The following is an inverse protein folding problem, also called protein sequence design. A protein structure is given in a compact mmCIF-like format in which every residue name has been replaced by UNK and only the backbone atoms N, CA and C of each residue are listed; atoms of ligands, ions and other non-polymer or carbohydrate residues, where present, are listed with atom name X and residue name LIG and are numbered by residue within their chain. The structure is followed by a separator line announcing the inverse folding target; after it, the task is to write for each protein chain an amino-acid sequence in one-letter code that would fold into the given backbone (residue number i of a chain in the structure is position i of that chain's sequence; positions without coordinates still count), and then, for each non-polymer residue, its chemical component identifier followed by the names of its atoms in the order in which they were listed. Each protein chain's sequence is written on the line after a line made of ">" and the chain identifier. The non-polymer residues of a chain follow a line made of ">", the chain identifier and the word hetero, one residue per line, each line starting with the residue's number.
data_IF_595060525747
#
_entry.id   IF_595060525747
#
_cell.length_a   1.000
_cell.length_b   1.000
_cell.length_c   1.000
_cell.angle_alpha   90.00
_cell.angle_beta   90.00
_cell.angle_gamma   90.00
#
_symmetry.space_group_name_H-M   'P 1'
#
loop_
_entity.id
_entity.type
_entity.pdbx_description
1 polymer ?
#
# COMPACT_ATOMS: atom_id res chain seq x y z
N UNK A 1 -9.54 -23.27 -49.96
CA UNK A 1 -8.39 -23.10 -49.77
C UNK A 1 -8.37 -25.01 -49.59
N UNK A 2 -7.57 -25.56 -51.25
CA UNK A 2 -6.76 -26.87 -50.88
C UNK A 2 -5.78 -26.90 -50.56
N UNK A 3 -5.62 -27.69 -49.98
CA UNK A 3 -3.83 -28.11 -48.97
C UNK A 3 -2.90 -28.53 -50.09
N UNK A 4 -2.03 -27.65 -50.13
CA UNK A 4 -0.74 -27.69 -51.18
C UNK A 4 -0.02 -28.96 -50.92
N UNK A 5 0.15 -29.75 -51.88
CA UNK A 5 0.09 -31.42 -51.71
C UNK A 5 1.95 -31.66 -51.46
N UNK A 6 2.80 -30.31 -51.35
CA UNK A 6 4.00 -30.42 -50.90
C UNK A 6 4.35 -29.84 -49.91
N UNK A 7 3.43 -29.44 -48.90
CA UNK A 7 3.51 -29.28 -47.36
C UNK A 7 4.28 -30.38 -46.43
N UNK A 8 5.65 -30.81 -45.78
CA UNK A 8 6.24 -31.80 -45.46
C UNK A 8 4.99 -32.24 -44.43
N UNK A 9 4.40 -33.23 -45.04
CA UNK A 9 3.52 -33.79 -43.88
C UNK A 9 4.30 -34.49 -42.97
N UNK A 10 5.90 -34.70 -42.83
CA UNK A 10 5.93 -34.92 -41.41
C UNK A 10 6.48 -33.83 -40.58
N UNK A 11 6.48 -33.74 -39.52
CA UNK A 11 6.37 -32.81 -38.38
C UNK A 11 8.27 -32.76 -38.17
N UNK A 12 8.78 -31.69 -38.37
CA UNK A 12 10.14 -31.35 -38.18
C UNK A 12 10.40 -32.23 -37.02
N UNK A 13 10.42 -33.43 -36.29
CA UNK A 13 10.79 -33.79 -35.27
C UNK A 13 12.34 -32.89 -34.42
N UNK A 14 12.50 -31.82 -34.04
CA UNK A 14 13.86 -32.00 -33.24
C UNK A 14 14.77 -33.24 -33.48
N UNK A 15 15.91 -33.32 -33.98
CA UNK A 15 16.38 -34.28 -33.87
C UNK A 15 17.21 -34.43 -32.17
N UNK A 16 16.77 -35.83 -31.49
CA UNK A 16 17.41 -35.54 -29.80
C UNK A 16 18.82 -34.95 -30.06
N UNK A 17 19.06 -34.02 -29.42
CA UNK A 17 20.39 -33.04 -29.15
C UNK A 17 21.31 -34.10 -28.11
N UNK A 18 22.53 -33.96 -28.49
CA UNK A 18 23.36 -34.61 -27.58
C UNK A 18 23.17 -34.57 -25.99
N UNK A 19 22.72 -35.67 -25.64
CA UNK A 19 22.79 -35.48 -23.56
C UNK A 19 23.34 -34.22 -23.56
N UNK A 20 22.73 -32.95 -22.76
CA UNK A 20 22.96 -31.76 -21.95
C UNK A 20 23.19 -30.49 -22.76
N UNK A 21 22.01 -30.25 -23.59
CA UNK A 21 21.57 -29.32 -23.99
C UNK A 21 21.85 -27.89 -23.03
N UNK A 22 22.60 -26.92 -23.86
CA UNK A 22 22.69 -25.77 -23.21
C UNK A 22 21.12 -25.22 -22.55
N UNK A 23 20.27 -25.73 -22.74
CA UNK A 23 19.45 -24.71 -22.98
C UNK A 23 18.33 -26.29 -21.85
N UNK A 24 18.77 -26.87 -22.03
CA UNK A 24 18.47 -28.27 -20.77
C UNK A 24 18.99 -27.77 -18.98
N UNK A 25 20.64 -27.39 -19.12
CA UNK A 25 21.24 -27.19 -18.32
C UNK A 25 20.70 -26.04 -17.46
N UNK A 26 20.37 -24.80 -18.40
CA UNK A 26 19.42 -23.33 -18.24
C UNK A 26 18.35 -23.68 -17.82
N UNK A 27 17.32 -24.30 -18.10
CA UNK A 27 16.05 -24.97 -17.34
C UNK A 27 16.47 -25.71 -15.93
N UNK A 28 17.26 -26.42 -16.19
CA UNK A 28 17.74 -26.94 -14.47
C UNK A 28 17.74 -26.21 -13.12
N UNK A 29 18.87 -24.76 -13.89
CA UNK A 29 19.58 -23.76 -12.93
C UNK A 29 17.91 -22.72 -12.79
N UNK A 30 17.27 -22.56 -13.93
CA UNK A 30 16.13 -22.14 -13.12
C UNK A 30 15.74 -22.78 -12.33
N UNK A 31 14.97 -23.96 -12.42
CA UNK A 31 14.45 -25.08 -11.82
C UNK A 31 14.81 -24.71 -10.20
N UNK A 32 16.33 -24.77 -9.79
CA UNK A 32 17.03 -24.95 -8.69
C UNK A 32 16.77 -23.40 -8.01
N UNK A 33 17.12 -22.39 -8.64
CA UNK A 33 16.83 -21.04 -8.15
C UNK A 33 15.34 -21.01 -7.86
N UNK A 34 14.56 -21.02 -8.92
CA UNK A 34 12.92 -21.17 -8.21
C UNK A 34 12.53 -21.66 -7.03
N UNK A 35 13.17 -23.25 -7.32
CA UNK A 35 12.43 -24.03 -5.81
C UNK A 35 13.62 -23.15 -4.37
N UNK A 36 14.50 -22.76 -4.49
CA UNK A 36 15.16 -21.99 -3.41
C UNK A 36 14.69 -21.05 -3.23
N UNK A 37 13.72 -20.04 -3.82
CA UNK A 37 13.31 -18.99 -3.80
C UNK A 37 11.68 -19.28 -3.47
N UNK A 38 11.42 -20.22 -3.92
CA UNK A 38 10.11 -20.62 -3.28
C UNK A 38 9.96 -21.35 -1.43
N UNK A 39 11.40 -22.41 -1.42
CA UNK A 39 11.44 -22.53 -0.14
C UNK A 39 11.17 -21.27 1.18
N UNK A 40 12.15 -20.34 0.97
CA UNK A 40 12.65 -19.09 1.32
C UNK A 40 11.06 -18.46 1.65
N UNK A 41 9.99 -17.98 0.35
CA UNK A 41 8.82 -17.91 0.54
C UNK A 41 7.51 -18.73 1.82
N UNK A 42 7.91 -19.86 1.17
CA UNK A 42 6.94 -21.04 2.19
C UNK A 42 6.70 -21.21 3.20
N UNK A 43 8.35 -21.22 3.69
CA UNK A 43 8.41 -21.34 5.18
C UNK A 43 7.76 -19.74 5.79
N UNK A 44 7.69 -18.99 5.00
CA UNK A 44 7.78 -17.65 6.32
C UNK A 44 6.16 -18.10 5.91
N UNK A 45 5.61 -18.87 5.07
CA UNK A 45 4.02 -18.30 4.88
C UNK A 45 2.89 -19.45 5.17
N UNK A 46 3.76 -20.65 5.72
CA UNK A 46 3.40 -21.87 6.28
C UNK A 46 4.19 -22.51 7.32
N UNK A 47 5.24 -22.15 7.39
CA UNK A 47 5.85 -22.91 8.76
C UNK A 47 5.34 -22.33 9.75
N UNK A 48 5.00 -22.98 10.83
CA UNK A 48 4.40 -22.92 12.40
C UNK A 48 5.46 -23.07 13.41
N UNK A 49 6.32 -23.51 12.86
CA UNK A 49 7.40 -24.16 13.69
C UNK A 49 7.47 -25.41 13.56
N UNK A 50 6.33 -26.71 13.13
CA UNK A 50 6.04 -27.90 13.59
C UNK A 50 6.74 -28.56 12.32
N UNK A 51 6.86 -29.90 12.50
CA UNK A 51 7.44 -30.95 11.20
C UNK A 51 6.39 -31.27 10.07
N UNK A 52 5.29 -30.87 10.59
CA UNK A 52 4.17 -31.20 9.54
C UNK A 52 3.85 -30.03 8.87
N UNK A 53 4.47 -29.20 9.44
CA UNK A 53 4.30 -27.51 8.44
C UNK A 53 5.80 -27.86 7.27
N UNK A 54 6.84 -28.08 7.99
CA UNK A 54 8.26 -28.13 7.13
C UNK A 54 7.74 -29.44 6.03
N UNK A 55 7.36 -30.47 6.27
CA UNK A 55 6.50 -31.85 5.46
C UNK A 55 5.64 -31.14 4.11
N UNK A 56 4.65 -30.13 4.53
CA UNK A 56 3.58 -29.39 3.53
C UNK A 56 4.58 -28.42 2.76
N UNK A 57 5.67 -27.64 3.02
CA UNK A 57 6.00 -26.80 2.53
C UNK A 57 7.45 -27.89 1.80
N UNK A 58 7.52 -29.00 1.73
CA UNK A 58 8.67 -29.65 0.95
C UNK A 58 7.76 -30.55 -0.69
N UNK A 59 6.77 -31.17 0.08
CA UNK A 59 5.64 -31.01 -0.75
C UNK A 59 4.94 -29.98 -2.21
N UNK A 60 4.93 -29.28 -1.23
CA UNK A 60 4.42 -27.53 -1.95
C UNK A 60 6.02 -27.38 -3.14
N UNK A 61 6.99 -27.26 -3.00
CA UNK A 61 8.59 -27.02 -3.43
C UNK A 61 8.41 -27.87 -4.46
N UNK A 62 8.41 -29.22 -4.24
CA UNK A 62 8.92 -30.15 -4.90
C UNK A 62 7.40 -30.14 -6.14
N UNK A 63 6.68 -30.07 -6.10
CA UNK A 63 5.25 -30.02 -6.96
C UNK A 63 5.35 -28.71 -7.71
N UNK A 64 5.53 -27.38 -7.19
CA UNK A 64 6.70 -26.27 -7.68
C UNK A 64 7.22 -26.57 -8.50
N UNK A 65 8.43 -26.68 -8.53
CA UNK A 65 9.39 -27.29 -9.22
C UNK A 65 9.24 -28.42 -10.39
N UNK A 66 8.77 -28.99 -9.77
CA UNK A 66 7.87 -30.71 -11.15
C UNK A 66 7.14 -29.92 -11.92
N UNK A 67 5.89 -28.92 -11.48
CA UNK A 67 5.37 -28.12 -12.79
C UNK A 67 5.64 -27.13 -13.16
N UNK A 68 6.70 -26.63 -12.64
CA UNK A 68 8.02 -25.27 -13.33
C UNK A 68 8.62 -26.15 -14.95
N UNK A 69 9.33 -26.95 -13.86
CA UNK A 69 10.28 -27.39 -15.36
C UNK A 69 10.00 -28.54 -16.33
N UNK A 70 8.65 -28.99 -15.55
CA UNK A 70 7.69 -30.10 -16.70
C UNK A 70 6.80 -28.63 -18.16
N UNK A 71 6.45 -27.52 -17.30
CA UNK A 71 5.79 -27.24 -18.11
C UNK A 71 6.48 -26.25 -18.78
N UNK A 72 7.88 -25.56 -18.80
CA UNK A 72 8.86 -24.85 -19.30
C UNK A 72 9.24 -25.69 -20.03
N UNK A 73 9.79 -27.20 -19.99
CA UNK A 73 10.52 -28.04 -20.66
C UNK A 73 9.31 -28.38 -22.08
N UNK A 74 8.37 -28.56 -21.76
CA UNK A 74 7.34 -29.00 -22.79
C UNK A 74 6.70 -27.83 -23.53
N UNK A 75 6.33 -26.54 -23.02
CA UNK A 75 6.83 -25.11 -24.01
C UNK A 75 8.31 -25.27 -24.96
N UNK A 76 8.88 -25.39 -24.54
CA UNK A 76 10.45 -25.35 -25.07
C UNK A 76 10.75 -26.35 -25.87
N UNK A 77 10.25 -27.81 -25.96
CA UNK A 77 10.79 -28.93 -26.40
C UNK A 77 9.54 -29.04 -27.43
N UNK A 78 8.35 -29.10 -27.40
CA UNK A 78 7.35 -28.96 -28.24
C UNK A 78 6.41 -27.92 -28.72
N UNK A 79 6.43 -27.09 -27.93
CA UNK A 79 6.07 -25.75 -28.43
C UNK A 79 6.60 -24.69 -28.90
N UNK A 80 7.60 -24.46 -28.77
CA UNK A 80 8.51 -23.51 -30.19
C UNK A 80 8.46 -24.20 -31.45
N UNK A 81 9.39 -25.71 -31.84
CA UNK A 81 8.94 -26.11 -32.99
C UNK A 81 8.00 -26.03 -33.67
N UNK A 82 6.57 -26.00 -32.76
CA UNK A 82 5.20 -26.32 -33.46
C UNK A 82 4.65 -24.86 -33.76
N UNK A 83 5.53 -24.32 -33.27
CA UNK A 83 5.04 -22.45 -33.08
C UNK A 83 5.81 -22.42 -34.89
N UNK A 84 7.23 -22.39 -34.86
CA UNK A 84 7.72 -22.16 -36.52
C UNK A 84 7.48 -22.30 -37.26
N UNK A 85 6.94 -23.88 -37.27
CA UNK A 85 6.33 -24.68 -38.49
C UNK A 85 4.83 -24.20 -38.85
N UNK A 86 4.44 -23.19 -37.80
CA UNK A 86 3.09 -22.20 -38.27
C UNK A 86 2.08 -22.38 -37.67
N UNK A 87 1.85 -23.60 -36.30
CA UNK A 87 1.29 -23.78 -35.56
C UNK A 87 0.84 -22.53 -34.28
N UNK A 88 0.19 -21.75 -35.14
CA UNK A 88 0.08 -20.63 -33.66
C UNK A 88 -0.69 -20.54 -32.76
N UNK A 89 -1.74 -21.42 -32.62
CA UNK A 89 -2.07 -22.10 -31.39
C UNK A 89 -1.10 -22.83 -30.45
N UNK A 90 -0.21 -23.05 -30.92
CA UNK A 90 1.01 -23.91 -30.42
C UNK A 90 1.72 -22.85 -29.77
N UNK A 91 2.47 -22.11 -30.14
CA UNK A 91 2.91 -21.04 -29.85
C UNK A 91 1.62 -20.13 -28.57
N UNK A 92 1.15 -19.73 -28.90
CA UNK A 92 -0.23 -19.20 -27.72
C UNK A 92 -0.22 -19.82 -26.12
N UNK A 93 -0.89 -21.42 -26.57
CA UNK A 93 -0.43 -22.34 -25.61
C UNK A 93 0.64 -22.30 -24.78
N UNK A 94 1.41 -22.71 -25.33
CA UNK A 94 3.18 -22.29 -24.90
C UNK A 94 3.78 -20.90 -23.87
N UNK A 95 3.24 -20.29 -24.07
CA UNK A 95 2.59 -18.89 -24.08
C UNK A 95 2.61 -18.35 -22.42
N UNK A 96 1.23 -19.41 -22.64
CA UNK A 96 -0.03 -19.01 -21.95
C UNK A 96 0.28 -19.59 -20.29
N UNK A 97 0.74 -21.05 -21.05
CA UNK A 97 1.12 -21.93 -19.91
C UNK A 97 2.37 -21.31 -18.97
N UNK A 98 3.41 -20.87 -19.71
CA UNK A 98 4.24 -20.33 -19.14
C UNK A 98 3.94 -19.05 -18.55
N UNK A 99 3.38 -18.16 -18.79
CA UNK A 99 2.63 -17.26 -18.26
C UNK A 99 1.96 -17.80 -16.59
N UNK A 100 1.00 -18.65 -16.70
CA UNK A 100 -0.04 -19.02 -15.72
C UNK A 100 0.96 -19.49 -14.49
N UNK A 101 1.87 -20.57 -14.88
CA UNK A 101 2.44 -20.71 -13.70
C UNK A 101 3.30 -19.85 -13.37
N UNK A 102 3.77 -19.26 -13.88
CA UNK A 102 5.01 -18.31 -13.53
C UNK A 102 4.32 -17.09 -12.66
N UNK A 103 3.31 -16.20 -13.01
CA UNK A 103 2.17 -15.64 -12.31
C UNK A 103 2.03 -16.38 -11.08
N UNK A 104 1.71 -18.03 -10.67
CA UNK A 104 1.47 -18.23 -9.75
C UNK A 104 3.14 -18.71 -8.71
N UNK A 105 3.94 -19.02 -8.89
CA UNK A 105 5.12 -19.16 -8.42
C UNK A 105 5.94 -17.59 -7.96
N UNK A 106 5.59 -16.75 -8.71
CA UNK A 106 5.84 -15.21 -8.82
C UNK A 106 5.13 -14.81 -7.87
N UNK A 107 3.70 -15.01 -7.92
CA UNK A 107 2.60 -14.31 -6.70
C UNK A 107 3.11 -15.18 -5.36
N UNK A 108 3.52 -16.07 -5.08
CA UNK A 108 3.84 -17.36 -3.83
C UNK A 108 5.33 -17.06 -3.33
N UNK A 109 5.93 -16.73 -4.53
CA UNK A 109 7.34 -16.62 -4.25
C UNK A 109 7.69 -14.93 -3.43
N UNK A 110 7.14 -13.98 -4.30
CA UNK A 110 6.90 -12.51 -3.96
C UNK A 110 6.14 -12.61 -2.63
N UNK A 111 4.82 -12.92 -2.32
CA UNK A 111 3.92 -12.38 -1.00
C UNK A 111 4.82 -13.13 -0.07
N UNK A 112 5.43 -14.21 0.43
CA UNK A 112 6.19 -15.04 0.85
C UNK A 112 7.29 -14.22 1.53
N UNK A 113 8.12 -14.05 0.19
CA UNK A 113 9.61 -13.27 0.88
C UNK A 113 9.09 -11.79 1.56
N UNK A 114 7.93 -11.39 1.31
CA UNK A 114 7.82 -9.66 1.62
C UNK A 114 6.46 -9.65 2.92
N UNK A 115 5.59 -10.62 3.34
CA UNK A 115 4.98 -10.82 3.83
C UNK A 115 5.19 -10.13 5.29
N UNK A 116 6.12 -10.28 6.06
CA UNK A 116 6.64 -9.92 7.35
C UNK A 116 6.95 -8.50 7.56
N UNK A 117 7.39 -8.16 6.29
CA UNK A 117 8.39 -6.97 6.33
C UNK A 117 6.46 -5.74 6.11
N UNK A 118 6.01 -6.08 4.98
CA UNK A 118 4.76 -5.98 5.07
C UNK A 118 3.92 -5.71 6.46
N UNK A 119 3.94 -6.95 7.34
CA UNK A 119 3.49 -6.85 8.69
C UNK A 119 3.52 -5.69 9.60
N UNK A 120 5.06 -5.66 9.28
CA UNK A 120 5.84 -4.51 10.15
C UNK A 120 5.51 -3.04 9.43
N UNK A 121 5.13 -2.96 8.55
CA UNK A 121 5.44 -1.73 8.27
C UNK A 121 3.75 -1.26 7.98
N UNK A 122 2.96 -2.22 8.44
CA UNK A 122 1.21 -1.78 8.83
C UNK A 122 1.19 -1.60 10.36
N UNK A 123 2.07 -1.85 11.51
CA UNK A 123 2.30 -1.68 12.87
C UNK A 123 3.05 -0.74 13.05
N UNK A 124 4.13 -0.19 12.18
CA UNK A 124 4.66 1.29 12.27
C UNK A 124 3.67 2.08 11.42
N UNK A 125 2.83 2.03 10.81
CA UNK A 125 1.83 3.05 10.54
C UNK A 125 0.87 3.22 11.18
N UNK A 126 0.13 1.91 11.59
CA UNK A 126 -0.70 2.36 12.57
C UNK A 126 0.11 3.23 14.00
N UNK A 127 1.46 2.82 14.72
CA UNK A 127 2.15 3.35 15.50
C UNK A 127 1.68 4.77 15.70
N UNK A 128 2.04 5.30 14.42
CA UNK A 128 2.52 6.70 13.90
C UNK A 128 1.01 7.23 14.00
N UNK A 129 -0.51 6.43 13.34
CA UNK A 129 -1.73 7.43 13.63
C UNK A 129 -1.61 7.18 14.84
N UNK A 130 -1.57 6.20 16.03
CA UNK A 130 -1.95 6.14 17.38
C UNK A 130 -1.52 7.42 17.85
N UNK A 131 -0.43 7.56 17.83
CA UNK A 131 0.80 8.94 18.43
C UNK A 131 0.07 10.28 17.67
N UNK A 132 0.08 10.51 16.14
CA UNK A 132 -0.85 11.31 16.38
C UNK A 132 -1.98 11.59 17.31
N UNK A 133 -3.28 10.59 17.15
CA UNK A 133 -4.36 10.48 17.69
C UNK A 133 -4.26 10.98 19.01
N UNK A 134 -3.24 10.65 20.09
CA UNK A 134 -2.79 10.33 21.32
C UNK A 134 -2.88 11.91 21.10
N UNK A 135 -1.92 12.51 20.66
CA UNK A 135 -1.27 14.14 20.16
C UNK A 135 -2.20 15.29 20.04
N UNK A 136 -3.00 14.62 19.53
CA UNK A 136 -4.48 15.90 19.10
C UNK A 136 -5.39 15.26 20.26
N UNK A 137 -5.52 14.41 21.04
CA UNK A 137 -6.57 14.41 22.48
C UNK A 137 -5.31 14.87 23.26
N UNK A 138 -4.40 14.94 23.63
CA UNK A 138 -3.79 15.55 24.63
C UNK A 138 -3.82 17.26 24.42
N UNK A 139 -4.07 17.90 23.21
CA UNK A 139 -4.59 19.22 22.99
C UNK A 139 -5.74 19.55 24.51
N UNK A 140 -6.54 18.78 23.67
CA UNK A 140 -7.90 18.97 24.89
C UNK A 140 -7.91 18.86 26.25
N UNK A 141 -6.54 18.21 26.87
CA UNK A 141 -6.45 18.42 28.65
C UNK A 141 -5.65 19.69 28.68
N UNK A 142 -4.56 20.18 27.79
CA UNK A 142 -3.70 21.15 27.97
C UNK A 142 -4.80 22.54 28.21
N UNK A 143 -6.16 22.27 27.16
CA UNK A 143 -6.90 23.42 27.40
C UNK A 143 -7.89 23.45 28.37
N UNK A 144 -8.09 21.87 29.46
CA UNK A 144 -8.32 21.96 30.81
C UNK A 144 -7.69 22.35 32.25
N UNK A 145 -6.37 22.13 31.66
CA UNK A 145 -5.34 22.66 32.41
C UNK A 145 -5.71 24.09 32.97
N UNK A 146 -5.55 24.78 31.59
CA UNK A 146 -5.59 26.04 31.91
C UNK A 146 -6.67 26.80 32.53
N UNK A 147 -7.97 25.87 33.20
CA UNK A 147 -9.16 26.24 33.60
C UNK A 147 -8.86 26.37 35.70
N UNK A 148 -7.70 25.79 36.07
CA UNK A 148 -6.96 25.54 36.88
C UNK A 148 -6.32 27.33 37.68
N UNK A 149 -5.80 27.70 36.63
CA UNK A 149 -5.51 28.87 37.16
C UNK A 149 -6.67 29.86 37.38
N UNK A 150 -7.53 30.12 36.54
CA UNK A 150 -8.46 30.69 36.70
C UNK A 150 -9.72 30.86 38.08
N UNK A 151 -9.63 29.27 38.35
CA UNK A 151 -10.68 28.95 40.07
C UNK A 151 -9.61 29.56 40.59
N UNK A 152 -8.44 29.10 40.97
CA UNK A 152 -7.28 30.18 42.31
C UNK A 152 -7.48 31.35 41.63
N UNK A 153 -7.81 32.19 40.60
CA UNK A 153 -7.80 33.43 40.52
C UNK A 153 -9.30 33.97 41.15
N UNK A 154 -10.46 33.24 41.19
CA UNK A 154 -11.85 33.92 41.44
C UNK A 154 -11.35 33.22 43.08
N UNK A 155 -11.15 32.42 43.70
CA UNK A 155 -11.06 32.33 44.86
C UNK A 155 -10.18 33.57 45.66
N UNK A 156 -9.13 33.53 44.86
CA UNK A 156 -8.20 34.96 45.47
C UNK A 156 -9.11 36.82 45.11
N UNK A 157 -9.80 36.50 43.85
CA UNK A 157 -10.69 37.92 44.19
C UNK A 157 -11.75 37.97 45.36
N UNK A 158 -12.32 36.73 45.45
CA UNK A 158 -13.85 36.67 46.19
C UNK A 158 -13.09 36.61 47.61
N UNK A 159 -11.94 36.09 48.35
CA UNK A 159 -11.11 36.46 49.57
C UNK A 159 -10.80 37.87 49.98
N UNK A 160 -10.30 38.47 48.94
CA UNK A 160 -10.37 40.12 48.64
C UNK A 160 -11.41 41.16 49.01
N UNK A 161 -11.96 40.73 48.10
CA UNK A 161 -13.52 40.77 48.54
C UNK A 161 -14.01 40.54 49.98
N UNK A 162 -14.14 39.55 50.22
CA UNK A 162 -14.39 39.33 51.79
C UNK A 162 -14.00 40.23 52.77
N UNK A 163 -12.19 40.42 52.47
CA UNK A 163 -12.29 41.03 53.32
C UNK A 163 -12.19 42.52 53.53
N UNK A 164 -12.34 43.22 52.13
CA UNK A 164 -12.32 44.32 51.91
C UNK A 164 -14.19 44.62 52.24
N UNK A 165 -14.92 43.87 52.19
CA UNK A 165 -16.17 44.06 53.20
C UNK A 165 -16.39 44.25 54.62
N UNK A 166 -15.68 43.48 54.99
CA UNK A 166 -15.01 43.26 56.50
C UNK A 166 -14.16 44.86 56.51
N UNK A 167 -13.58 45.36 56.11
CA UNK A 167 -12.68 46.32 56.29
C UNK A 167 -13.62 47.73 56.24
N UNK A 168 -14.46 47.86 55.21
CA UNK A 168 -14.81 49.06 54.46
C UNK A 168 -16.46 48.98 53.79
N UNK A 169 -16.48 47.95 53.72
CA UNK A 169 -17.96 47.48 52.94
C UNK A 169 -18.01 48.56 51.28
N UNK A 170 -17.16 47.24 50.72
CA UNK A 170 -17.16 48.16 49.02
C UNK A 170 -17.56 47.46 48.62
N UNK A 171 -18.31 45.85 48.50
CA UNK A 171 -19.59 45.19 47.87
C UNK A 171 -20.73 45.38 47.73
N UNK A 172 -20.93 45.94 49.66
CA UNK A 172 -22.28 46.19 49.92
C UNK A 172 -22.84 48.06 49.97
N UNK A 173 -21.56 48.80 49.63
CA UNK A 173 -21.73 50.28 49.94
C UNK A 173 -22.50 50.89 51.37
N UNK A 174 -22.14 50.44 52.19
CA UNK A 174 -22.33 50.67 54.07
C UNK A 174 -21.32 51.47 54.32
N UNK A 175 -21.71 52.34 54.90
CA UNK A 175 -20.75 53.80 55.50
C UNK A 175 -20.02 52.98 56.85
N UNK A 176 -19.96 51.78 57.68
CA UNK A 176 -19.28 51.09 58.53
C UNK A 176 -19.15 49.49 58.12
N UNK A 177 -18.15 49.57 57.61
CA UNK A 177 -17.50 47.94 56.96
C UNK A 177 -17.93 46.63 58.52
N UNK A 178 -17.75 45.42 58.19
CA UNK A 178 -17.92 44.76 59.01
C UNK A 178 -18.45 43.50 58.76
N UNK A 179 -18.06 42.16 59.69
CA UNK A 179 -18.69 40.49 59.10
C UNK A 179 -20.25 40.54 59.25
N UNK A 180 -20.91 41.45 58.09
CA UNK A 180 -22.55 41.32 58.05
C UNK A 180 -22.15 40.07 56.68
N UNK A 181 -23.76 39.66 56.86
CA UNK A 181 -24.19 38.97 55.37
C UNK A 181 -23.62 39.00 54.26
N UNK A 182 -23.28 39.82 53.82
CA UNK A 182 -22.42 39.93 52.31
C UNK A 182 -20.89 39.29 52.71
N UNK A 183 -20.19 39.45 53.94
CA UNK A 183 -18.90 39.53 53.83
C UNK A 183 -18.53 37.90 54.02
N UNK A 184 -19.92 37.22 54.85
CA UNK A 184 -20.07 35.79 55.39
C UNK A 184 -20.42 34.99 53.64
N UNK A 185 -21.21 35.50 52.86
CA UNK A 185 -21.58 34.97 51.66
C UNK A 185 -20.20 35.06 51.25
N UNK A 186 -19.24 36.25 50.72
CA UNK A 186 -18.14 36.08 50.33
C UNK A 186 -17.23 35.30 50.62
N UNK A 187 -16.93 35.02 52.11
CA UNK A 187 -15.97 34.09 52.41
C UNK A 187 -16.24 32.30 52.36
N UNK A 188 -18.40 32.26 52.58
CA UNK A 188 -18.28 30.98 51.75
C UNK A 188 -18.35 30.76 50.68
N UNK A 189 -18.60 31.14 49.23
CA UNK A 189 -18.12 31.33 48.09
C UNK A 189 -16.54 31.34 47.90
N UNK A 190 -15.84 32.34 48.32
CA UNK A 190 -14.34 32.19 48.45
C UNK A 190 -13.62 30.65 48.63
N UNK A 191 -14.14 30.19 50.21
CA UNK A 191 -14.10 28.55 50.38
C UNK A 191 -14.58 27.29 49.63
N UNK A 192 -15.34 27.67 48.98
CA UNK A 192 -16.44 26.88 48.20
C UNK A 192 -14.94 26.83 46.67
N UNK A 193 -14.70 27.94 46.14
CA UNK A 193 -13.88 28.24 44.92
C UNK A 193 -12.87 27.36 44.89
N UNK A 194 -11.63 27.41 46.75
CA UNK A 194 -10.84 26.80 47.08
C UNK A 194 -10.83 25.33 46.58
N UNK A 195 -12.33 25.00 47.37
CA UNK A 195 -12.13 23.57 47.70
C UNK A 195 -12.69 23.44 46.14
N UNK A 196 -13.41 23.74 44.67
CA UNK A 196 -13.18 23.46 43.82
C UNK A 196 -11.93 23.82 42.40
N UNK A 197 -11.03 24.32 43.40
CA UNK A 197 -9.93 24.55 42.89
C UNK A 197 -8.42 23.49 42.91
N UNK A 198 -8.70 23.10 44.28
CA UNK A 198 -7.61 22.13 45.00
C UNK A 198 -8.72 20.79 44.18
N UNK A 199 -9.67 20.74 43.94
CA UNK A 199 -9.88 19.17 43.46
C UNK A 199 -9.54 19.13 42.24
N UNK A 200 -9.74 20.34 41.14
CA UNK A 200 -9.64 20.59 39.75
C UNK A 200 -7.92 20.22 39.33
N UNK A 201 -7.08 20.72 40.60
CA UNK A 201 -5.92 20.39 40.80
C UNK A 201 -5.23 19.05 40.68
N UNK A 202 -5.82 18.38 41.55
CA UNK A 202 -5.97 16.41 41.90
C UNK A 202 -5.95 16.20 40.42
N UNK A 203 -7.06 16.41 39.82
CA UNK A 203 -7.49 16.09 38.53
C UNK A 203 -6.44 16.61 37.58
N UNK A 204 -6.03 17.68 37.46
CA UNK A 204 -5.11 17.46 36.58
C UNK A 204 -3.88 16.87 36.61
N UNK A 205 -3.73 16.90 37.99
CA UNK A 205 -2.43 15.79 38.14
C UNK A 205 -2.17 14.64 38.33
N UNK A 206 -3.86 14.22 38.11
CA UNK A 206 -3.90 12.77 37.92
C UNK A 206 -3.96 12.60 36.23
N UNK A 207 -4.71 13.52 35.67
CA UNK A 207 -4.44 13.62 34.01
C UNK A 207 -3.01 13.94 33.55
N UNK A 208 -1.88 14.70 34.03
CA UNK A 208 -0.53 14.25 33.64
C UNK A 208 0.16 13.35 33.80
N UNK A 209 -0.18 12.48 34.95
CA UNK A 209 0.35 11.41 35.69
C UNK A 209 -0.05 10.34 33.91
N UNK A 210 -1.32 10.36 33.89
CA UNK A 210 -1.64 9.80 32.54
C UNK A 210 -1.14 9.68 31.04
N UNK A 211 -0.97 11.23 31.26
CA UNK A 211 -0.15 11.59 30.03
C UNK A 211 1.37 11.13 30.00
N UNK A 212 2.43 10.95 31.08
CA UNK A 212 3.14 10.53 31.35
C UNK A 212 3.59 8.95 30.81
N UNK A 213 2.38 8.06 31.36
CA UNK A 213 2.11 6.71 31.20
C UNK A 213 2.03 6.35 29.76
N UNK A 214 0.80 7.71 29.02
CA UNK A 214 0.57 7.22 27.79
C UNK A 214 1.91 7.36 27.09
N UNK A 215 2.69 8.49 27.24
CA UNK A 215 4.55 8.48 26.59
C UNK A 215 5.22 7.26 26.69
N UNK A 216 5.10 6.32 27.76
CA UNK A 216 5.87 5.33 28.03
C UNK A 216 5.58 4.34 27.12
N UNK A 217 4.06 4.26 27.28
CA UNK A 217 3.41 3.06 26.15
C UNK A 217 3.73 3.29 25.07
N UNK A 218 3.82 4.36 24.55
CA UNK A 218 4.38 4.41 23.01
C UNK A 218 5.61 4.60 22.60
N UNK A 219 6.58 4.56 23.50
CA UNK A 219 7.61 4.49 23.48
C UNK A 219 8.19 3.03 23.57
N UNK A 220 7.39 1.97 24.69
CA UNK A 220 7.15 0.50 24.12
C UNK A 220 6.96 -0.12 22.82
N UNK A 221 5.52 0.76 22.54
CA UNK A 221 4.89 0.32 21.05
C UNK A 221 5.90 0.68 20.12
N UNK A 222 6.40 1.80 19.93
CA UNK A 222 7.60 1.84 18.59
C UNK A 222 8.75 1.14 19.13
N UNK A 223 9.53 0.99 20.74
CA UNK A 223 10.33 -0.07 20.55
C UNK A 223 10.19 -1.73 20.03
N UNK A 224 8.99 -2.04 20.53
CA UNK A 224 8.45 -3.60 20.18
C UNK A 224 8.38 -3.32 18.16
N UNK A 225 7.61 -2.84 18.09
CA UNK A 225 7.69 -2.52 16.35
C UNK A 225 8.52 -2.75 16.15
N UNK A 226 9.71 -2.08 16.14
CA UNK A 226 10.96 -2.15 15.50
C UNK A 226 11.53 -3.00 15.69
N UNK A 227 11.24 -4.19 17.01
CA UNK A 227 12.91 -4.97 17.23
C UNK A 227 12.18 -6.16 16.51
N UNK A 228 12.76 -7.23 16.94
CA UNK A 228 13.58 -8.75 16.14
C UNK A 228 12.74 -9.34 16.22
N UNK A 229 11.55 -9.57 17.37
CA UNK A 229 10.63 -10.71 18.00
C UNK A 229 9.43 -11.69 16.69
N UNK A 230 9.65 -12.45 17.13
CA UNK A 230 8.44 -13.04 15.90
C UNK A 230 7.19 -12.67 16.25
N UNK A 231 6.83 -12.27 14.67
CA UNK A 231 5.76 -11.67 14.44
C UNK A 231 4.26 -12.21 15.15
N UNK A 232 3.89 -13.13 15.78
CA UNK A 232 2.85 -13.98 16.41
C UNK A 232 2.83 -12.78 17.78
N UNK A 233 4.09 -12.94 18.65
CA UNK A 233 4.25 -12.22 19.59
C UNK A 233 4.20 -10.89 19.93
N UNK A 234 4.88 -10.48 18.68
CA UNK A 234 4.79 -9.14 18.57
C UNK A 234 3.52 -8.57 18.62
N UNK A 235 2.94 -8.95 17.98
CA UNK A 235 1.35 -8.75 17.67
C UNK A 235 0.38 -8.85 19.06
N UNK A 236 0.73 -9.63 19.94
CA UNK A 236 -0.36 -10.28 20.99
C UNK A 236 0.63 -8.81 22.08
N UNK A 237 1.99 -8.70 22.18
CA UNK A 237 2.11 -7.38 22.95
C UNK A 237 1.59 -6.14 22.48
N UNK A 238 1.82 -5.82 21.21
CA UNK A 238 1.30 -4.84 20.80
C UNK A 238 0.01 -4.30 20.58
N UNK A 239 -0.94 -5.11 20.39
CA UNK A 239 -2.24 -5.57 21.03
C UNK A 239 -2.77 -5.04 22.76
N UNK A 240 -1.88 -5.62 23.34
CA UNK A 240 -1.91 -5.33 24.91
C UNK A 240 -1.45 -4.08 25.24
N UNK A 241 -0.32 -3.03 24.93
CA UNK A 241 -0.11 -2.11 24.59
C UNK A 241 -1.20 -0.84 23.71
N UNK A 242 -1.85 -1.18 22.95
CA UNK A 242 -2.89 -0.50 22.25
C UNK A 242 -3.87 -0.46 23.44
N UNK A 243 -4.59 -1.30 23.91
CA UNK A 243 -5.54 -1.88 24.51
C UNK A 243 -5.51 -0.59 26.16
N UNK A 244 -4.00 -0.57 26.46
CA UNK A 244 -3.71 -0.07 27.51
C UNK A 244 -3.24 1.83 27.32
N UNK A 245 -3.24 1.83 26.47
CA UNK A 245 -2.86 3.39 25.44
C UNK A 245 -4.36 4.24 25.72
N UNK A 246 -5.67 3.06 25.30
CA UNK A 246 -6.49 3.47 25.26
C UNK A 246 -7.48 3.48 26.52
N UNK A 247 -7.08 2.82 27.36
CA UNK A 247 -7.71 2.83 28.59
C UNK A 247 -7.15 3.73 29.44
N UNK A 248 -5.87 4.18 29.50
CA UNK A 248 -5.08 5.24 30.00
C UNK A 248 -5.68 7.14 29.46
N UNK A 249 -5.75 6.85 28.17
CA UNK A 249 -6.51 7.92 27.78
C UNK A 249 -8.28 8.23 28.18
N UNK A 250 -8.91 7.47 28.27
CA UNK A 250 -10.54 7.45 28.24
C UNK A 250 -10.31 7.29 30.57
N UNK A 251 -8.94 7.11 31.03
CA UNK A 251 -8.85 7.64 32.74
C UNK A 251 -8.66 9.27 32.24
N UNK A 252 -7.52 9.11 31.88
CA UNK A 252 -6.54 10.72 31.02
C UNK A 252 -8.24 11.97 31.19
N UNK A 253 -9.00 11.12 30.32
CA UNK A 253 -10.60 12.17 30.01
C UNK A 253 -11.21 12.43 31.22
N UNK A 254 -11.15 11.25 32.13
CA UNK A 254 -11.77 11.34 33.44
C UNK A 254 -11.41 11.78 34.17
N UNK A 255 -9.83 11.81 34.45
CA UNK A 255 -9.45 12.77 35.49
C UNK A 255 -9.82 14.41 35.00
N UNK A 256 -9.68 14.78 33.83
CA UNK A 256 -10.07 16.40 33.46
C UNK A 256 -11.58 16.85 33.96
N UNK A 257 -11.98 17.42 34.97
CA UNK A 257 -13.17 17.54 36.09
C UNK A 257 -13.59 18.67 35.05
N UNK A 258 -13.85 18.89 33.91
CA UNK A 258 -14.53 19.96 33.54
C UNK A 258 -16.00 19.94 33.23
N UNK A 259 -16.58 19.07 33.66
CA UNK A 259 -18.14 18.64 34.38
C UNK A 259 -18.13 19.57 35.80
N UNK A 260 -16.92 19.50 37.17
CA UNK A 260 -17.10 20.20 37.70
C UNK A 260 -17.05 21.80 37.59
N UNK A 261 -15.88 22.47 36.98
CA UNK A 261 -15.89 23.47 36.69
C UNK A 261 -16.99 24.14 35.80
N UNK A 262 -17.50 23.01 34.88
CA UNK A 262 -18.78 23.73 34.58
C UNK A 262 -20.10 24.09 35.37
N UNK A 263 -20.04 22.96 36.29
CA UNK A 263 -21.57 23.11 37.47
C UNK A 263 -20.89 24.24 38.47
N UNK A 264 -19.65 24.69 38.40
CA UNK A 264 -19.50 25.70 39.25
C UNK A 264 -19.76 26.45 38.72
N UNK A 265 -19.63 26.96 37.32
CA UNK A 265 -20.02 28.15 36.31
C UNK A 265 -21.53 28.73 36.47
N UNK A 266 -22.13 27.40 36.77
CA UNK A 266 -23.80 26.82 36.26
C UNK A 266 -23.71 27.78 37.96
N UNK A 267 -23.21 27.42 39.28
CA UNK A 267 -23.83 27.99 40.28
C UNK A 267 -23.38 29.45 40.59
N UNK A 268 -22.06 29.67 40.09
CA UNK A 268 -21.64 31.23 39.89
C UNK A 268 -22.87 32.28 39.36
N UNK A 269 -23.42 31.57 38.42
CA UNK A 269 -24.32 32.05 37.65
C UNK A 269 -25.70 32.36 38.01
N UNK A 270 -25.58 31.20 39.18
CA UNK A 270 -27.53 31.19 39.80
C UNK A 270 -27.35 31.96 41.30
N UNK A 271 -25.93 32.11 41.67
CA UNK A 271 -25.92 32.42 43.15
C UNK A 271 -26.66 34.52 43.31
N UNK A 272 -27.30 33.75 44.55
CA UNK A 272 -28.85 34.12 45.03
C UNK A 272 -28.66 35.86 45.32
N UNK A 273 -29.82 36.15 46.20
CA UNK A 273 -30.29 37.18 46.94
C UNK A 273 -30.11 36.96 47.69
N UNK A 274 -29.83 38.59 48.73
CA UNK A 274 -29.43 38.88 50.46
C UNK A 274 -30.56 38.98 50.82
N UNK A 275 -30.86 38.90 51.60
CA UNK A 275 -32.70 39.07 51.87
C UNK A 275 -32.13 40.37 52.56
N UNK A 276 -33.30 41.12 52.32
CA UNK A 276 -33.44 42.90 52.62
C UNK A 276 -32.07 43.43 52.30
N UNK A 277 -31.36 43.35 50.81
CA UNK A 277 -30.46 43.83 50.67
C UNK A 277 -29.95 43.72 48.83
N UNK A 278 -31.13 44.21 48.36
CA UNK A 278 -31.39 44.22 46.81
C UNK A 278 -29.98 44.49 46.15
N UNK A 279 -29.51 45.49 46.68
CA UNK A 279 -28.43 46.40 46.30
C UNK A 279 -27.29 45.93 45.97
N UNK A 280 -27.08 45.22 47.37
CA UNK A 280 -25.62 44.55 47.71
C UNK A 280 -25.62 42.97 46.91
N UNK A 281 -26.86 42.74 46.67
CA UNK A 281 -27.45 41.45 45.87
C UNK A 281 -27.00 41.41 43.97
N UNK A 282 -27.56 42.58 43.55
CA UNK A 282 -27.03 43.08 42.35
C UNK A 282 -25.84 43.27 42.12
N UNK A 283 -25.04 43.49 43.05
CA UNK A 283 -23.56 43.88 43.00
C UNK A 283 -23.10 42.54 42.89
N UNK A 284 -23.04 41.50 44.03
CA UNK A 284 -22.54 40.52 43.86
C UNK A 284 -22.81 39.29 43.23
N UNK A 285 -24.25 39.70 42.16
CA UNK A 285 -24.68 38.65 41.12
C UNK A 285 -23.83 38.96 39.90
N UNK A 286 -23.43 40.65 39.73
CA UNK A 286 -22.71 41.09 38.67
C UNK A 286 -21.19 40.69 38.27
N UNK A 287 -20.62 40.59 39.81
CA UNK A 287 -19.57 39.79 39.85
C UNK A 287 -19.07 38.28 40.05
N UNK A 288 -20.12 37.52 40.26
CA UNK A 288 -20.32 36.00 40.39
C UNK A 288 -20.86 35.76 38.61
N UNK A 289 -21.47 36.70 37.84
CA UNK A 289 -21.70 36.28 36.40
C UNK A 289 -20.45 36.54 35.30
N UNK A 290 -19.77 37.26 35.97
CA UNK A 290 -18.24 37.91 35.52
C UNK A 290 -17.88 36.81 35.61
N UNK A 291 -17.32 35.89 36.75
CA UNK A 291 -16.64 34.96 37.15
C UNK A 291 -17.03 33.43 36.17
N UNK A 292 -18.65 33.67 36.33
CA UNK A 292 -19.06 32.31 35.46
C UNK A 292 -18.40 32.39 33.77
N UNK A 293 -18.61 33.52 33.65
CA UNK A 293 -18.50 34.05 31.77
C UNK A 293 -16.69 33.50 31.77
N UNK A 294 -15.96 33.71 32.67
CA UNK A 294 -14.75 33.53 32.72
C UNK A 294 -14.68 32.20 32.22
N UNK A 295 -14.71 31.58 33.41
CA UNK A 295 -14.75 30.17 33.40
C UNK A 295 -15.36 29.03 32.37
N UNK A 296 -16.31 29.61 31.66
CA UNK A 296 -17.30 29.01 30.17
C UNK A 296 -16.58 29.23 29.40
N UNK A 297 -15.66 30.64 28.84
CA UNK A 297 -14.76 30.99 28.47
C UNK A 297 -13.79 29.88 27.94
N UNK A 298 -13.14 29.21 29.01
CA UNK A 298 -12.18 28.45 29.10
C UNK A 298 -12.65 26.82 28.65
N UNK A 299 -13.87 26.54 28.77
CA UNK A 299 -13.90 25.52 28.74
C UNK A 299 -14.88 24.74 27.68
N UNK A 300 -15.10 26.02 26.79
CA UNK A 300 -15.53 25.46 25.38
C UNK A 300 -14.91 25.16 24.31
N UNK A 301 -13.64 25.07 24.10
CA UNK A 301 -12.55 23.95 23.20
C UNK A 301 -12.89 23.36 22.69
N UNK A 302 -12.70 23.05 21.26
CA UNK A 302 -13.39 21.93 20.74
C UNK A 302 -13.23 20.77 20.97
N UNK A 303 -14.31 19.59 21.16
CA UNK A 303 -13.78 18.16 21.51
C UNK A 303 -13.27 17.77 19.57
N UNK A 304 -12.16 16.78 20.41
CA UNK A 304 -11.74 16.41 19.04
C UNK A 304 -12.47 15.37 18.58
N UNK A 305 -13.68 15.27 17.63
CA UNK A 305 -14.09 13.90 17.07
C UNK A 305 -13.59 12.98 16.20
N UNK A 306 -12.14 12.93 15.87
CA UNK A 306 -11.30 11.82 15.31
C UNK A 306 -11.82 10.00 16.12
N UNK A 307 -11.94 9.59 15.47
CA UNK A 307 -12.43 8.04 16.03
C UNK A 307 -10.82 7.33 16.13
N UNK A 308 -10.25 6.73 16.99
CA UNK A 308 -9.37 6.03 17.35
C UNK A 308 -8.84 4.85 16.06
N UNK A 309 -7.52 5.15 15.78
CA UNK A 309 -7.51 4.20 14.59
C UNK A 309 -7.66 2.63 15.42
N UNK A 310 -7.97 2.22 14.31
CA UNK A 310 -8.26 0.14 14.38
C UNK A 310 -7.02 -0.27 14.60
N UNK A 311 -7.00 -1.23 15.35
CA UNK A 311 -5.74 -2.09 15.40
C UNK A 311 -5.88 -2.93 14.06
N UNK A 312 -4.67 -3.19 12.92
CA UNK A 312 -4.40 -3.23 11.78
C UNK A 312 -4.55 -5.08 11.96
N UNK A 313 -5.64 -5.52 11.33
CA UNK A 313 -5.15 -7.10 10.93
C UNK A 313 -4.33 -7.70 10.52
N UNK A 314 -4.25 -8.72 10.72
CA UNK A 314 -2.81 -9.48 10.21
C UNK A 314 -2.50 -9.31 8.51
N UNK A 315 -1.51 -9.03 8.15
CA UNK A 315 -1.10 -9.05 6.97
C UNK A 315 -2.13 -10.51 6.26
N UNK A 316 -2.78 -9.99 5.02
CA UNK A 316 -2.68 -11.32 3.98
C UNK A 316 -1.81 -11.48 2.71
N UNK A 317 -1.64 -12.64 2.27
CA UNK A 317 -0.79 -12.74 0.97
C UNK A 317 -1.03 -11.49 -0.28
N UNK A 318 -2.54 -11.34 -0.25
CA UNK A 318 -3.24 -9.78 -1.22
C UNK A 318 -2.71 -8.69 -0.78
N UNK A 319 -2.74 -8.64 0.17
CA UNK A 319 -1.83 -7.57 1.05
C UNK A 319 -0.53 -6.76 0.37
N UNK A 320 0.10 -8.06 0.33
CA UNK A 320 1.57 -7.53 -0.16
C UNK A 320 1.91 -7.10 -1.55
N UNK A 321 0.59 -7.33 -2.78
CA UNK A 321 1.26 -7.11 -3.88
C UNK A 321 0.10 -5.15 -3.80
N UNK A 322 -0.44 -4.41 -2.41
CA UNK A 322 -0.81 -3.30 -2.35
C UNK A 322 0.61 -2.74 -2.33
N UNK A 323 1.64 -3.44 -2.12
CA UNK A 323 3.18 -2.78 -1.82
C UNK A 323 4.19 -3.04 -2.44
N UNK A 324 3.56 -3.47 -3.45
CA UNK A 324 5.01 -3.87 -5.26
C UNK A 324 5.74 -2.76 -5.58
N UNK A 325 5.54 -1.70 -4.86
CA UNK A 325 6.35 -0.40 -5.24
C UNK A 325 7.17 -0.15 -4.21
N UNK A 326 6.79 -0.76 -2.47
CA UNK A 326 7.57 -0.48 -1.99
C UNK A 326 8.91 -1.65 -1.47
N UNK A 327 8.13 -2.45 -2.46
CA UNK A 327 9.20 -3.92 -2.35
C UNK A 327 9.85 -4.26 -3.85
N UNK A 328 9.93 -3.13 -4.99
CA UNK A 328 10.25 -3.50 -6.37
C UNK A 328 11.18 -3.92 -6.58
N UNK A 329 12.68 -3.70 -5.91
CA UNK A 329 13.77 -4.80 -6.26
C UNK A 329 13.38 -6.26 -6.09
N UNK A 330 12.61 -7.08 -5.14
CA UNK A 330 12.16 -7.99 -5.02
C UNK A 330 11.66 -8.47 -5.62
N UNK A 331 10.19 -7.59 -5.70
CA UNK A 331 9.64 -7.98 -6.97
C UNK A 331 10.41 -8.36 -8.58
N UNK A 332 11.19 -7.44 -8.76
CA UNK A 332 11.67 -7.29 -10.00
C UNK A 332 12.49 -9.15 -10.33
N UNK A 333 13.28 -9.02 -8.70
CA UNK A 333 14.02 -10.44 -9.16
C UNK A 333 13.26 -11.40 -9.30
N UNK A 334 12.20 -11.69 -8.79
CA UNK A 334 11.30 -13.05 -8.69
C UNK A 334 10.80 -12.89 -10.05
N UNK A 335 9.99 -11.93 -10.40
CA UNK A 335 9.33 -11.48 -11.61
C UNK A 335 10.65 -11.71 -12.84
N UNK A 336 11.72 -11.59 -12.43
CA UNK A 336 12.94 -12.11 -13.61
C UNK A 336 13.11 -13.64 -13.81
N UNK A 337 13.24 -14.02 -12.21
CA UNK A 337 13.26 -15.85 -12.33
C UNK A 337 12.45 -16.36 -12.78
N UNK A 338 10.96 -16.03 -12.74
CA UNK A 338 9.66 -17.03 -12.47
C UNK A 338 9.01 -16.40 -13.94
N UNK A 339 9.11 -15.80 -14.98
CA UNK A 339 8.12 -15.17 -16.02
C UNK A 339 9.24 -14.89 -17.38
N UNK A 340 9.88 -13.84 -16.74
CA UNK A 340 11.02 -13.07 -17.69
C UNK A 340 12.17 -14.38 -18.42
N UNK A 341 12.45 -15.22 -17.44
CA UNK A 341 14.04 -16.17 -18.15
C UNK A 341 12.91 -16.90 -19.12
N UNK A 342 12.01 -18.07 -19.00
CA UNK A 342 11.72 -19.13 -19.47
C UNK A 342 10.89 -18.17 -20.32
N UNK A 343 10.33 -16.80 -20.69
CA UNK A 343 9.54 -16.41 -21.32
C UNK A 343 11.01 -16.17 -22.56
N UNK A 344 11.64 -15.50 -22.25
CA UNK A 344 13.21 -15.23 -22.77
C UNK A 344 13.83 -16.51 -23.50
N UNK A 345 13.78 -17.34 -22.86
CA UNK A 345 14.36 -19.05 -23.18
C UNK A 345 13.15 -19.41 -24.29
N UNK A 346 12.23 -19.21 -24.50
CA UNK A 346 11.33 -19.98 -25.54
C UNK A 346 11.76 -18.93 -26.79
N UNK A 347 11.94 -17.72 -26.59
CA UNK A 347 11.57 -16.41 -27.86
C UNK A 347 13.41 -16.89 -28.35
N UNK A 348 13.99 -16.93 -27.54
CA UNK A 348 15.33 -17.72 -28.44
C UNK A 348 15.67 -18.72 -28.94
N UNK A 349 14.80 -19.70 -28.39
CA UNK A 349 14.57 -21.32 -29.07
C UNK A 349 13.73 -21.12 -30.03
N UNK A 350 12.58 -20.53 -29.95
CA UNK A 350 12.17 -20.21 -31.96
C UNK A 350 12.93 -19.77 -32.51
N UNK A 351 13.91 -18.34 -31.89
CA UNK A 351 14.15 -17.62 -33.28
C UNK A 351 14.95 -18.64 -33.86
N UNK A 352 16.19 -19.32 -32.96
CA UNK A 352 17.18 -20.50 -33.44
C UNK A 352 16.40 -21.43 -34.38
N UNK A 353 15.41 -21.92 -33.97
CA UNK A 353 14.70 -23.01 -35.00
C UNK A 353 14.19 -21.93 -35.92
N UNK A 354 13.87 -21.11 -36.19
CA UNK A 354 13.13 -20.67 -37.33
C UNK A 354 14.50 -20.34 -37.90
N UNK A 355 15.87 -19.31 -37.34
CA UNK A 355 16.76 -19.83 -38.44
C UNK A 355 17.05 -20.71 -39.04
N UNK A 356 17.39 -21.80 -38.18
CA UNK A 356 18.06 -23.31 -39.12
C UNK A 356 16.95 -23.52 -40.28
N UNK A 357 15.79 -23.37 -39.96
CA UNK A 357 14.32 -23.82 -40.79
C UNK A 357 14.79 -22.66 -41.89
N UNK A 358 15.32 -21.45 -42.08
CA UNK A 358 15.34 -20.73 -42.98
C UNK A 358 16.62 -21.12 -43.55
N UNK A 359 17.56 -21.55 -42.83
CA UNK A 359 19.06 -22.14 -43.77
C UNK A 359 18.75 -23.06 -44.34
N UNK A 360 18.18 -24.42 -43.73
CA UNK A 360 17.71 -25.47 -44.65
C UNK A 360 16.84 -25.39 -45.45
N UNK A 361 15.99 -25.17 -45.61
CA UNK A 361 15.20 -24.65 -46.84
C UNK A 361 14.52 -23.31 -47.01
N UNK A 362 15.73 -22.07 -47.57
CA UNK A 362 15.34 -21.24 -47.62
C UNK A 362 14.08 -20.52 -48.56
N UNK A 363 13.18 -20.13 -48.00
CA UNK A 363 11.40 -19.92 -48.73
C UNK A 363 11.75 -19.24 -50.03
N UNK A 364 11.18 -20.27 -50.94
CA UNK A 364 11.69 -20.07 -52.32
C UNK A 364 11.31 -18.40 -52.81
N UNK A 365 11.61 -17.83 -53.03
CA UNK A 365 11.56 -16.26 -53.73
C UNK A 365 10.36 -16.03 -54.32
N UNK A 366 9.21 -15.74 -53.32
CA UNK A 366 8.03 -15.37 -54.10
C UNK A 366 8.16 -15.00 -55.46
N UNK A 367 7.34 -15.84 -56.50
CA UNK A 367 7.55 -15.64 -57.76
C UNK A 367 6.91 -14.35 -58.00
N UNK A 368 7.91 -13.14 -58.83
CA UNK A 368 7.33 -12.31 -59.00
C UNK A 368 6.11 -11.85 -59.00
N UNK A 369 4.86 -11.12 -58.33
CA UNK A 369 3.74 -10.80 -59.02
C UNK A 369 3.90 -9.65 -59.34
N UNK A 370 2.86 -9.51 -60.64
CA UNK A 370 2.81 -8.12 -61.37
C UNK A 370 3.64 -7.26 -61.37
N UNK A 371 2.72 -7.16 -59.57
CA UNK A 371 2.93 -5.74 -58.83
C UNK A 371 4.48 -5.67 -58.27
N UNK A 372 5.17 -6.16 -58.33
CA UNK A 372 6.95 -6.44 -58.45
C UNK A 372 6.81 -5.77 -59.44
N UNK A 373 6.80 -6.11 -60.71
CA UNK A 373 7.46 -5.59 -61.97
C UNK A 373 7.26 -3.81 -62.01
N UNK A 374 5.67 -3.74 -61.90
CA UNK A 374 5.05 -2.41 -62.48
C UNK A 374 6.54 -1.67 -60.74
N UNK A 375 6.49 -2.42 -59.46
CA UNK A 375 7.85 -1.51 -58.88
C UNK A 375 9.23 -1.27 -59.39
N UNK A 376 9.43 -2.72 -60.26
CA UNK A 376 10.59 -2.38 -60.51
C UNK A 376 10.96 -1.57 -61.84
N UNK A 377 9.73 -1.37 -62.52
CA UNK A 377 9.94 -0.82 -63.59
C UNK A 377 9.35 0.96 -62.86
N UNK A 378 9.41 0.93 -61.96
CA UNK A 378 8.81 2.48 -60.86
C UNK A 378 10.67 2.80 -60.49
N UNK A 379 10.89 1.92 -59.41
CA UNK A 379 12.26 2.16 -59.24
C UNK A 379 12.76 1.93 -60.12
N UNK A 380 13.22 1.32 -61.39
CA UNK A 380 14.30 2.45 -62.29
C UNK A 380 15.90 1.41 -61.83
N UNK A 381 15.77 0.14 -61.31
CA UNK A 381 17.25 -0.22 -61.05
C UNK A 381 17.22 -1.51 -62.09
N UNK A 382 17.90 -1.32 -62.73
CA UNK A 382 18.59 -2.26 -63.81
C UNK A 382 19.11 -3.95 -63.50
N UNK A 383 18.26 -4.63 -63.91
CA UNK A 383 18.86 -6.07 -63.17
C UNK A 383 19.84 -6.55 -64.20
N UNK A 384 20.83 -7.16 -62.94
CA UNK A 384 21.73 -7.74 -63.30
C UNK A 384 21.08 -9.14 -63.31
N UNK A 385 21.06 -9.95 -63.52
CA UNK A 385 20.74 -11.19 -63.84
C UNK A 385 21.89 -11.58 -64.68
N UNK A 386 22.45 -12.79 -64.04
CA UNK A 386 23.14 -13.44 -64.13
C UNK A 386 24.85 -13.19 -65.12
N UNK A 387 25.23 -11.87 -64.83
CA UNK A 387 26.58 -12.03 -64.85
C UNK A 387 27.08 -11.63 -66.42
N UNK A 388 25.84 -11.13 -67.18
CA UNK A 388 26.10 -10.55 -68.81
C UNK A 388 25.13 -9.83 -68.63
N UNK A 389 25.79 -8.58 -69.26
CA UNK A 389 25.27 -6.92 -69.57
C UNK A 389 23.85 -7.48 -70.46
N UNK A 390 22.99 -7.31 -70.11
CA UNK A 390 21.91 -6.48 -71.08
C UNK A 390 22.22 -6.01 -72.00
N UNK A 391 22.70 -5.67 -73.09
CA UNK A 391 23.41 -4.88 -74.12
C UNK A 391 21.94 -4.55 -74.74
N UNK A 392 21.50 -3.39 -74.62
CA UNK A 392 20.21 -2.34 -75.34
C UNK A 392 19.19 -3.16 -75.33
N UNK A 393 18.41 -2.06 -74.21
CA UNK A 393 17.02 -2.15 -74.54
C UNK A 393 16.37 -1.90 -75.74
N UNK A 394 16.69 -1.34 -76.54
CA UNK A 394 16.05 -0.35 -77.66
C UNK A 394 16.08 -1.81 -78.44
N UNK A 395 17.02 -2.87 -78.78
CA UNK A 395 16.84 -3.73 -79.61
C UNK A 395 15.38 -4.52 -79.80
N UNK A 396 14.73 -4.77 -79.01
CA UNK A 396 13.69 -5.63 -78.98
C UNK A 396 12.28 -4.64 -80.03
N UNK A 397 12.48 -3.36 -79.86
CA UNK A 397 11.53 -2.29 -80.38
C UNK A 397 11.43 -2.38 -82.13
N UNK A 398 13.02 -2.18 -82.38
CA UNK A 398 13.47 -2.37 -83.91
C UNK A 398 13.12 -3.66 -84.64
N UNK A 399 12.50 -4.71 -84.24
CA UNK A 399 11.83 -5.86 -84.88
C UNK A 399 10.81 -5.95 -85.35
N UNK A 400 10.15 -5.17 -84.84
CA UNK A 400 8.38 -5.07 -84.95
C UNK A 400 7.90 -4.21 -85.94
N UNK A 401 8.88 -3.46 -87.10
CA UNK A 401 8.61 -2.95 -87.81
C UNK A 401 8.15 -3.04 -88.83
N UNK A 402 9.05 -4.37 -89.21
CA UNK A 402 9.07 -5.07 -90.35
C UNK A 402 8.28 -6.39 -90.52
N UNK A 403 7.26 -6.04 -91.03
CA UNK A 403 6.19 -7.49 -91.37
C UNK A 403 4.81 -7.07 -91.20
N UNK A 404 5.38 -6.07 -92.45
CA UNK A 404 3.37 -6.14 -93.27
C UNK A 404 3.26 -7.44 -93.89
N UNK A 405 1.87 -7.97 -93.33
CA UNK A 405 0.78 -8.91 -94.12
C UNK A 405 1.35 -8.85 -95.83
N UNK A 406 1.76 -10.24 -96.57
CA UNK A 406 1.12 -10.66 -97.83
C UNK A 406 0.41 -11.30 -97.62
N UNK A 407 -0.89 -11.05 -97.84
CA UNK A 407 -2.11 -12.39 -98.35
C UNK A 407 -1.35 -12.96 -99.27
N UNK A 408 -1.31 -14.66 -98.97
CA UNK A 408 -2.08 -15.32 -99.56
C UNK A 408 -2.43 -17.00 -99.75
N UNK A 409 -3.60 -17.96 -99.51
CA UNK A 409 -3.83 -19.05 -100.14
C UNK A 409 -3.52 -20.08 -99.01
N UNK A 410 -5.04 -20.60 -98.57
CA UNK A 410 -5.18 -22.16 -98.77
C UNK A 410 -5.05 -22.82 -97.85
N UNK A 411 -6.40 -23.56 -97.94
CA UNK A 411 -6.54 -25.09 -97.64
C UNK A 411 -6.09 -26.15 -97.17
N UNK A 412 -7.02 -26.90 -96.15
CA UNK A 412 -6.42 -27.99 -95.54
C UNK A 412 -7.24 -28.69 -94.62
N UNK A 413 -9.08 -29.47 -94.78
CA UNK A 413 -9.64 -29.98 -94.23
C UNK A 413 -8.54 -31.12 -93.87
N UNK A 414 -8.76 -31.88 -92.08
CA UNK A 414 -9.62 -33.21 -92.10
C UNK A 414 -9.69 -33.79 -90.48
#
# INVERSE_FOLDING_TARGET
>A
MSPDPDHPTKPLRREPGPRGSMQQNLLLVCMIASGGMLTGSLFALLSDGSLLGTVKVFFCVLGGMAVSYGVNRCAIDRGAPLAVVGYRSAAVASVLSILIVGAGLFGATYAGLVLKDVDRLRLEAHGTALGEYVGARAGDTAMGAAVAPVLASIADDLERKALCERAGSCVSGRPAGGRGLVARTLEAMAERAKGVAAQFETGVGTGAAKGTEIGDLLARFGAIAGGSDPAAEKRVRLQDIDARIRQALAARKEAAPLGLALGYAAELQAAGTIAGQPEASRALSTILQAHARSLRGVGTASAVTAAAPAFPKAAGVADTFAHLGHFLPVAAITAVVELVFPLVLWVYVALTLAWEIEQKAPRPLRPPHDDDDATRLILGRPGRLNGRDVADPNAYFRGLSARRPTDDERYGSH
#
